data_IF_990235665545
#
_entry.id   IF_990235665545
#
_cell.length_a   1.000
_cell.length_b   1.000
_cell.length_c   1.000
_cell.angle_alpha   90.00
_cell.angle_beta   90.00
_cell.angle_gamma   90.00
#
_symmetry.space_group_name_H-M   'P 1'
#
loop_
_entity.id
_entity.type
_entity.pdbx_description
1 polymer ?
#
# COMPACT_ATOMS: atom_id res chain seq x y z
N UNK A 1 -31.70 39.86 33.49
CA UNK A 1 -32.21 38.30 33.82
C UNK A 1 -31.01 37.28 33.33
N UNK A 2 -29.78 37.20 34.65
CA UNK A 2 -29.34 36.42 34.79
C UNK A 2 -30.34 35.16 35.74
N UNK A 3 -30.73 34.00 35.40
CA UNK A 3 -30.91 33.06 36.49
C UNK A 3 -31.79 31.59 35.57
N UNK A 4 -31.41 31.20 34.64
CA UNK A 4 -31.89 29.84 34.32
C UNK A 4 -31.37 28.77 33.89
N UNK A 5 -29.60 29.00 34.21
CA UNK A 5 -28.82 27.91 33.61
C UNK A 5 -28.63 26.84 34.84
N UNK A 6 -28.71 26.21 35.53
CA UNK A 6 -28.58 25.26 37.28
C UNK A 6 -29.51 24.63 37.16
N UNK A 7 -29.85 23.11 36.76
CA UNK A 7 -30.59 22.18 36.94
C UNK A 7 -30.75 20.99 35.71
N UNK A 8 -30.35 20.53 35.46
CA UNK A 8 -29.02 19.65 34.63
C UNK A 8 -27.96 19.49 34.39
N UNK A 9 -27.16 18.70 35.31
CA UNK A 9 -26.06 18.24 35.26
C UNK A 9 -25.31 17.75 34.14
N UNK A 10 -25.33 18.10 33.19
CA UNK A 10 -25.08 17.66 32.31
C UNK A 10 -23.49 18.31 31.80
N UNK A 11 -22.55 18.03 31.97
CA UNK A 11 -20.84 18.46 31.44
C UNK A 11 -21.22 17.83 30.27
N UNK A 12 -20.82 18.71 29.43
CA UNK A 12 -20.69 18.96 28.01
C UNK A 12 -19.29 17.95 28.05
N UNK A 13 -19.18 16.79 27.21
CA UNK A 13 -17.62 15.58 27.32
C UNK A 13 -17.21 16.78 26.89
N UNK A 14 -15.93 16.64 27.80
CA UNK A 14 -14.23 17.31 27.29
C UNK A 14 -14.50 17.00 25.87
N UNK A 15 -13.85 17.78 25.21
CA UNK A 15 -13.41 18.23 23.83
C UNK A 15 -12.13 17.12 23.60
N UNK A 16 -12.55 16.10 23.38
CA UNK A 16 -11.21 14.74 22.78
C UNK A 16 -10.25 15.15 21.99
N UNK A 17 -9.16 16.23 22.48
CA UNK A 17 -8.22 16.68 21.40
C UNK A 17 -7.75 15.55 21.28
N UNK A 18 -7.71 14.99 20.16
CA UNK A 18 -6.71 13.91 19.44
C UNK A 18 -5.97 14.67 18.53
N UNK A 19 -4.66 15.17 19.40
CA UNK A 19 -3.91 15.54 18.86
C UNK A 19 -2.70 14.23 19.00
N UNK A 20 -2.73 13.79 17.18
CA UNK A 20 -1.29 12.81 17.00
C UNK A 20 -0.07 13.38 17.58
N UNK A 21 0.20 13.92 18.96
CA UNK A 21 1.24 13.90 19.40
C UNK A 21 2.48 12.88 19.41
N UNK A 22 3.08 13.09 18.93
CA UNK A 22 4.87 11.87 18.53
C UNK A 22 4.94 11.61 17.18
N UNK A 23 3.99 11.39 16.25
CA UNK A 23 4.84 11.07 15.05
C UNK A 23 5.49 12.19 14.53
N UNK A 24 6.73 11.69 13.75
CA UNK A 24 7.52 12.73 12.94
C UNK A 24 7.67 12.58 11.58
N UNK A 25 8.38 13.15 10.50
CA UNK A 25 8.21 13.07 9.01
C UNK A 25 8.64 11.71 8.39
N UNK A 26 9.69 11.21 9.79
CA UNK A 26 10.23 9.62 8.94
C UNK A 26 9.51 8.45 9.52
N UNK A 27 8.46 8.89 10.27
CA UNK A 27 7.12 7.61 10.66
C UNK A 27 6.60 7.52 9.23
N UNK A 28 6.57 8.44 8.05
CA UNK A 28 5.57 8.52 6.93
C UNK A 28 6.01 7.45 5.78
N UNK A 29 5.50 6.38 6.07
CA UNK A 29 5.48 5.40 4.35
C UNK A 29 5.66 5.76 3.51
N UNK A 30 4.50 6.74 2.87
CA UNK A 30 4.41 7.35 1.51
C UNK A 30 5.09 9.14 1.64
N UNK A 31 6.25 9.50 1.43
CA UNK A 31 7.51 10.04 1.86
C UNK A 31 7.51 11.17 0.48
N UNK A 32 6.58 11.08 -1.04
CA UNK A 32 6.96 11.46 -2.31
C UNK A 32 5.30 11.78 -2.06
N UNK A 33 4.78 11.97 -1.52
CA UNK A 33 2.82 11.96 -1.69
C UNK A 33 2.93 13.29 -2.44
N UNK A 34 3.46 14.52 -2.37
CA UNK A 34 3.16 15.67 -2.84
C UNK A 34 3.71 15.63 -4.09
N UNK A 35 4.53 14.97 -4.46
CA UNK A 35 5.31 14.80 -6.04
C UNK A 35 6.67 15.80 -6.20
N UNK A 36 7.20 16.39 -4.48
CA UNK A 36 8.50 17.35 -4.70
C UNK A 36 9.70 16.84 -4.86
N UNK A 37 9.88 15.14 -5.06
CA UNK A 37 10.59 14.48 -5.30
C UNK A 37 10.54 13.48 -6.82
N UNK A 38 11.58 13.36 -7.35
CA UNK A 38 11.19 12.19 -8.10
C UNK A 38 10.72 10.82 -7.71
N UNK A 39 9.75 11.04 -8.90
CA UNK A 39 8.84 9.70 -8.92
C UNK A 39 8.93 8.32 -9.32
N UNK A 40 10.27 8.89 -10.11
CA UNK A 40 10.97 7.67 -11.18
C UNK A 40 11.65 6.49 -9.75
N UNK A 41 12.73 5.33 -10.56
CA UNK A 41 13.47 4.41 -9.72
C UNK A 41 14.47 4.89 -9.59
N UNK A 42 15.36 6.33 -9.57
CA UNK A 42 16.48 6.63 -9.15
C UNK A 42 15.92 7.27 -7.95
N UNK A 43 14.48 8.51 -8.00
CA UNK A 43 13.99 8.81 -7.06
C UNK A 43 13.19 8.01 -5.84
N UNK A 44 12.79 6.87 -6.17
CA UNK A 44 12.61 5.67 -5.12
C UNK A 44 13.89 5.34 -4.02
N UNK A 45 14.32 5.12 -5.40
CA UNK A 45 15.69 3.81 -4.67
C UNK A 45 16.79 4.82 -3.74
N UNK A 46 16.75 6.31 -3.72
CA UNK A 46 17.06 7.47 -3.22
C UNK A 46 16.15 7.63 -2.02
N UNK A 47 15.07 7.27 -2.00
CA UNK A 47 13.82 7.02 -0.35
C UNK A 47 13.74 5.95 0.27
N UNK A 48 14.69 4.95 -0.30
CA UNK A 48 14.60 3.26 0.71
C UNK A 48 12.92 2.18 -0.17
N UNK A 49 13.00 3.03 -1.18
CA UNK A 49 12.02 1.42 -2.32
C UNK A 49 12.94 0.58 -2.64
N UNK A 50 12.39 -0.17 -2.72
CA UNK A 50 13.02 -1.43 -3.43
C UNK A 50 14.30 -2.19 -2.57
N UNK A 51 14.69 -1.55 -1.07
CA UNK A 51 15.70 -2.10 -0.16
C UNK A 51 15.47 -3.03 0.31
N UNK A 52 16.29 -3.93 0.19
CA UNK A 52 16.10 -5.53 0.63
C UNK A 52 15.32 -6.10 0.57
N UNK A 53 14.00 -6.00 -0.91
CA UNK A 53 13.44 -6.82 -1.44
C UNK A 53 13.84 -8.40 -1.83
N UNK A 54 14.44 -8.54 -2.58
CA UNK A 54 14.95 -10.09 -2.63
C UNK A 54 15.37 -10.67 -1.09
N UNK A 55 15.69 -9.97 -0.26
CA UNK A 55 16.04 -10.80 1.26
C UNK A 55 14.64 -11.28 1.68
N UNK A 56 13.71 -10.33 1.79
CA UNK A 56 12.19 -10.13 1.94
C UNK A 56 11.57 -11.31 1.33
N UNK A 57 12.11 -11.34 -0.14
CA UNK A 57 11.43 -12.62 -0.70
C UNK A 57 11.59 -13.93 -0.39
N UNK A 58 13.33 -14.12 -0.29
CA UNK A 58 14.05 -15.37 0.23
C UNK A 58 13.57 -15.40 1.62
N UNK A 59 13.01 -15.14 2.34
CA UNK A 59 12.12 -15.71 4.11
C UNK A 59 10.91 -16.08 3.78
N UNK A 60 10.78 -16.29 2.31
CA UNK A 60 9.72 -16.73 1.94
C UNK A 60 7.84 -16.53 2.24
N UNK A 61 6.76 -17.13 2.21
CA UNK A 61 5.51 -16.75 1.91
C UNK A 61 4.84 -16.65 3.11
N UNK A 62 5.53 -17.61 4.74
CA UNK A 62 4.63 -17.64 5.72
C UNK A 62 5.44 -16.53 6.82
N UNK A 63 6.76 -15.98 6.60
CA UNK A 63 7.08 -15.12 6.95
C UNK A 63 6.85 -13.52 6.67
N UNK A 64 6.77 -13.47 5.49
CA UNK A 64 5.48 -12.21 4.63
C UNK A 64 4.38 -12.39 5.57
N UNK A 65 3.81 -13.03 5.35
CA UNK A 65 2.18 -13.12 6.41
C UNK A 65 2.08 -13.55 7.47
N UNK A 66 3.19 -13.41 8.53
CA UNK A 66 3.35 -13.36 9.72
C UNK A 66 3.69 -12.22 10.18
N UNK A 67 4.78 -11.48 9.06
CA UNK A 67 5.04 -9.93 9.81
C UNK A 67 4.08 -8.95 9.18
N UNK A 68 3.06 -9.21 8.35
CA UNK A 68 1.60 -8.19 8.19
C UNK A 68 0.33 -9.33 9.24
N UNK A 69 0.51 -9.90 9.20
CA UNK A 69 -0.36 -10.06 10.40
C UNK A 69 -0.28 -9.87 11.96
N UNK A 70 1.30 -9.16 12.50
CA UNK A 70 1.66 -9.03 13.23
C UNK A 70 1.77 -7.24 13.42
N UNK A 71 1.54 -7.07 12.23
CA UNK A 71 1.64 -5.56 11.88
C UNK A 71 0.15 -4.82 11.97
N UNK A 72 -0.83 -5.96 12.23
CA UNK A 72 -2.34 -5.40 13.06
C UNK A 72 -2.81 -4.73 11.43
N UNK A 73 -2.26 -4.53 10.05
CA UNK A 73 -2.61 -3.79 8.76
C UNK A 73 -4.08 -4.68 8.61
N UNK A 74 -4.70 -3.79 8.42
CA UNK A 74 -6.79 -3.67 8.23
C UNK A 74 -6.53 -2.90 7.03
N UNK A 75 -7.46 -3.67 5.95
CA UNK A 75 -7.76 -3.21 4.15
C UNK A 75 -8.12 -1.60 4.64
N UNK A 76 -7.58 -1.26 3.45
CA UNK A 76 -7.76 0.47 3.59
C UNK A 76 -8.42 0.81 2.24
N UNK A 77 -9.57 0.02 1.68
CA UNK A 77 -10.49 0.12 0.65
C UNK A 77 -11.92 0.56 1.71
N UNK A 78 -11.90 0.33 2.77
CA UNK A 78 -13.42 0.74 4.11
C UNK A 78 -14.21 -0.25 4.63
N UNK A 79 -13.46 -1.33 3.78
CA UNK A 79 -14.06 -2.89 4.93
C UNK A 79 -13.94 -3.31 6.00
N UNK A 80 -12.34 -2.80 5.81
CA UNK A 80 -11.51 -2.72 7.31
C UNK A 80 -10.88 -4.21 7.63
N UNK A 81 -10.94 -5.36 6.90
CA UNK A 81 -11.35 -6.56 6.77
C UNK A 81 -9.07 -6.62 7.38
N UNK A 82 -8.74 -7.89 8.16
CA UNK A 82 -7.45 -7.88 8.33
C UNK A 82 -7.00 -8.01 7.28
N UNK A 83 -5.65 -7.82 7.10
CA UNK A 83 -4.81 -8.05 5.39
C UNK A 83 -4.47 -8.96 5.39
N UNK A 84 -3.54 -9.88 6.31
CA UNK A 84 -2.77 -10.88 6.67
C UNK A 84 -3.68 -11.97 6.97
N UNK A 85 -4.42 -11.92 7.48
CA UNK A 85 -5.99 -13.30 6.97
C UNK A 85 -6.64 -13.43 5.77
N UNK A 86 -6.85 -12.31 4.93
CA UNK A 86 -7.58 -12.03 3.91
C UNK A 86 -6.34 -12.71 3.00
N UNK A 87 -4.93 -12.60 2.88
CA UNK A 87 -4.15 -13.01 1.97
C UNK A 87 -3.44 -14.20 2.22
N UNK A 88 -3.72 -14.99 3.79
CA UNK A 88 -3.48 -16.41 4.15
C UNK A 88 -4.78 -17.22 3.51
N UNK A 89 -5.63 -16.51 3.34
CA UNK A 89 -6.81 -17.91 2.72
C UNK A 89 -6.13 -18.75 0.69
N UNK A 90 -5.13 -17.68 0.65
CA UNK A 90 -4.28 -18.03 -0.78
C UNK A 90 -3.25 -18.79 -0.58
N UNK A 91 -2.43 -19.55 0.81
CA UNK A 91 -1.53 -20.12 1.38
C UNK A 91 -2.26 -21.39 1.36
N UNK A 92 -2.89 -22.23 -0.03
CA UNK A 92 -3.02 -23.35 0.30
C UNK A 92 -2.24 -24.20 -0.95
N UNK A 93 -1.82 -25.34 -1.26
CA UNK A 93 -1.69 -26.04 -2.26
C UNK A 93 -1.91 -25.52 -3.39
N UNK A 94 -1.29 -25.47 -4.86
CA UNK A 94 -1.76 -25.11 -6.13
C UNK A 94 -2.69 -26.69 -6.39
N UNK A 95 -3.63 -26.20 -6.86
CA UNK A 95 -4.43 -27.35 -7.64
C UNK A 95 -4.26 -27.38 -9.49
N UNK A 96 -3.30 -26.77 -9.89
CA UNK A 96 -2.54 -26.53 -11.51
C UNK A 96 -2.69 -25.08 -11.65
N UNK A 97 -3.92 -24.60 -11.57
CA UNK A 97 -4.24 -22.98 -11.84
C UNK A 97 -3.34 -22.46 -11.07
N UNK A 98 -3.00 -21.09 -12.31
CA UNK A 98 -2.52 -20.20 -11.58
C UNK A 98 -3.03 -19.20 -10.81
N UNK A 99 -2.41 -18.35 -9.81
CA UNK A 99 -3.07 -17.40 -8.82
C UNK A 99 -2.73 -16.09 -9.23
N UNK A 100 -3.62 -15.17 -9.01
CA UNK A 100 -3.09 -13.88 -9.31
C UNK A 100 -3.12 -12.96 -8.00
N UNK A 101 -2.28 -11.98 -8.12
CA UNK A 101 -2.85 -10.32 -7.53
C UNK A 101 -3.74 -9.46 -8.10
N UNK A 102 -5.12 -8.92 -7.79
CA UNK A 102 -5.60 -7.51 -8.17
C UNK A 102 -5.42 -6.46 -7.46
N UNK A 103 -5.10 -5.57 -7.41
CA UNK A 103 -5.17 -4.35 -7.06
C UNK A 103 -5.63 -3.45 -7.40
N UNK A 104 -6.96 -2.91 -6.27
CA UNK A 104 -7.82 -2.23 -6.51
C UNK A 104 -7.44 -0.61 -6.58
N UNK A 105 -6.81 -0.24 -7.76
CA UNK A 105 -6.70 1.18 -8.15
C UNK A 105 -7.89 1.71 -9.00
N UNK A 106 -8.79 1.83 -8.64
CA UNK A 106 -10.32 2.39 -8.95
C UNK A 106 -10.44 3.87 -8.44
N UNK A 107 -10.77 3.85 -7.13
CA UNK A 107 -10.77 4.75 -6.40
C UNK A 107 -12.30 6.15 -6.94
N UNK A 108 -13.42 5.34 -7.05
CA UNK A 108 -14.48 5.80 -7.63
C UNK A 108 -15.09 6.46 -6.78
N UNK A 109 -14.60 6.40 -4.94
CA UNK A 109 -15.96 6.64 -4.19
C UNK A 109 -15.74 8.29 -3.69
N UNK A 110 -16.62 8.86 -4.06
CA UNK A 110 -16.78 10.80 -3.83
C UNK A 110 -15.85 10.90 -2.41
N UNK A 111 -14.81 11.96 -2.71
CA UNK A 111 -13.83 12.49 -1.39
C UNK A 111 -12.72 11.76 -1.32
N UNK A 112 -12.84 10.50 -2.13
CA UNK A 112 -11.22 9.58 -1.99
C UNK A 112 -10.55 10.08 -3.01
N UNK A 113 -9.00 10.51 -2.62
CA UNK A 113 -8.09 10.61 -3.58
C UNK A 113 -6.84 10.21 -3.01
N UNK A 114 -6.65 9.55 -2.24
CA UNK A 114 -5.33 8.72 -1.98
C UNK A 114 -4.53 8.17 -2.83
N UNK A 115 -5.43 7.58 -3.43
CA UNK A 115 -4.27 6.41 -4.22
C UNK A 115 -4.44 7.01 -5.40
N UNK A 116 -4.87 8.39 -5.89
CA UNK A 116 -4.47 8.74 -7.04
C UNK A 116 -3.02 9.17 -6.78
N UNK A 117 -3.14 9.91 -5.52
CA UNK A 117 -1.15 10.37 -5.51
C UNK A 117 -0.24 9.54 -5.02
N UNK A 118 -0.93 8.29 -4.51
CA UNK A 118 0.15 6.99 -4.83
C UNK A 118 0.61 6.52 -6.02
N UNK A 119 -0.66 6.83 -7.06
CA UNK A 119 -0.31 6.05 -8.22
C UNK A 119 1.21 7.29 -9.40
N UNK A 120 0.75 8.23 -8.31
CA UNK A 120 0.48 9.61 -9.74
C UNK A 120 2.58 9.42 -8.91
N UNK A 121 2.72 9.62 -7.90
CA UNK A 121 4.11 10.31 -7.19
C UNK A 121 4.81 9.41 -6.46
N UNK A 122 4.39 8.22 -6.21
CA UNK A 122 4.97 7.08 -5.71
C UNK A 122 5.05 5.45 -6.14
N UNK A 123 4.42 5.09 -7.65
CA UNK A 123 4.63 4.17 -8.13
C UNK A 123 5.44 3.53 -7.93
N UNK A 124 6.75 2.98 -7.37
CA UNK A 124 7.39 1.62 -6.89
C UNK A 124 7.29 1.36 -5.80
N UNK A 125 6.79 2.02 -4.95
CA UNK A 125 6.60 1.81 -4.06
C UNK A 125 5.44 0.74 -4.21
N UNK A 126 4.23 0.95 -5.12
CA UNK A 126 3.00 -0.20 -5.42
C UNK A 126 3.61 -1.16 -6.21
N UNK A 127 4.46 -1.10 -6.91
CA UNK A 127 5.07 -2.28 -7.59
C UNK A 127 5.43 -2.95 -6.92
N UNK A 128 6.32 -2.49 -5.63
CA UNK A 128 7.14 -3.27 -4.81
C UNK A 128 5.86 -4.11 -3.84
N UNK A 129 5.13 -3.68 -3.38
CA UNK A 129 4.01 -4.13 -2.77
C UNK A 129 3.21 -4.99 -3.57
N UNK A 130 3.02 -5.25 -4.87
CA UNK A 130 3.11 -5.89 -5.52
C UNK A 130 3.41 -7.23 -5.78
N UNK A 131 4.86 -7.04 -5.81
CA UNK A 131 6.11 -8.61 -5.98
C UNK A 131 6.15 -9.06 -4.28
N UNK A 132 5.74 -7.96 -3.15
CA UNK A 132 5.58 -8.41 -1.88
C UNK A 132 4.35 -9.85 -1.60
N UNK A 133 3.33 -8.61 -1.84
CA UNK A 133 1.89 -9.49 -1.68
C UNK A 133 2.08 -10.83 -2.70
N UNK A 134 2.12 -10.53 -3.99
CA UNK A 134 2.34 -11.07 -4.88
C UNK A 134 3.22 -12.41 -4.38
N UNK A 135 4.05 -12.56 -3.37
CA UNK A 135 5.18 -13.78 -2.62
C UNK A 135 4.61 -14.25 -2.26
N UNK A 136 3.98 -13.73 -1.05
CA UNK A 136 3.06 -14.09 -0.16
C UNK A 136 2.02 -14.71 -0.05
N UNK A 137 1.01 -14.79 -1.75
CA UNK A 137 0.31 -15.80 -2.06
C UNK A 137 0.39 -16.45 -3.30
N UNK A 138 1.75 -16.39 -3.63
CA UNK A 138 2.37 -17.45 -4.92
C UNK A 138 1.25 -17.16 -5.57
N UNK A 139 0.78 -15.48 -5.52
CA UNK A 139 0.90 -15.54 -7.60
C UNK A 139 1.61 -15.20 -8.71
N UNK A 140 1.39 -15.80 -9.68
CA UNK A 140 1.79 -16.13 -11.05
C UNK A 140 2.12 -14.23 -11.67
N UNK A 141 0.79 -13.61 -11.35
CA UNK A 141 1.19 -11.95 -11.82
C UNK A 141 0.30 -11.23 -11.07
N UNK A 142 0.19 -9.56 -11.16
CA UNK A 142 -0.06 -8.53 -10.58
C UNK A 142 -1.31 -8.21 -11.61
N UNK A 143 -2.56 -7.56 -11.32
CA UNK A 143 -3.41 -6.92 -12.06
C UNK A 143 -3.60 -5.93 -11.45
N UNK A 144 -3.35 -4.19 -11.73
CA UNK A 144 -3.57 -3.47 -11.46
C UNK A 144 -4.74 -2.46 -11.84
N UNK A 145 -5.67 -2.67 -11.61
CA UNK A 145 -7.11 -2.34 -11.97
C UNK A 145 -7.30 -0.39 -11.67
N UNK A 146 -6.52 0.24 -13.01
CA UNK A 146 -6.68 1.79 -12.71
C UNK A 146 -7.76 2.09 -13.59
N UNK A 147 -8.63 3.18 -12.56
CA UNK A 147 -9.65 3.91 -13.44
C UNK A 147 -9.50 4.55 -14.75
N UNK A 148 -10.77 4.48 -15.79
CA UNK A 148 -10.31 4.91 -16.93
C UNK A 148 -10.01 6.48 -16.94
N UNK A 149 -10.23 7.26 -15.95
CA UNK A 149 -9.97 8.47 -15.87
C UNK A 149 -8.52 9.30 -15.25
N UNK A 150 -8.04 8.04 -14.34
CA UNK A 150 -6.74 8.48 -14.42
C UNK A 150 -5.64 7.98 -15.63
N UNK A 151 -5.46 8.67 -16.79
CA UNK A 151 -4.75 8.09 -18.03
C UNK A 151 -3.42 8.48 -17.62
N UNK A 152 -3.04 9.85 -17.25
CA UNK A 152 -2.01 10.17 -16.78
C UNK A 152 -1.54 9.18 -15.64
N UNK A 153 -2.32 9.02 -14.50
CA UNK A 153 -1.21 8.14 -13.55
C UNK A 153 -1.11 7.11 -14.34
N UNK A 154 -2.14 6.04 -15.00
CA UNK A 154 -1.79 4.63 -15.31
C UNK A 154 0.12 4.89 -16.54
N UNK A 155 -0.25 6.20 -17.46
CA UNK A 155 0.61 6.42 -17.96
C UNK A 155 2.17 6.35 -17.23
N UNK A 156 2.26 6.82 -15.91
CA UNK A 156 3.13 7.30 -15.01
C UNK A 156 3.66 5.72 -14.76
N UNK A 157 2.84 5.05 -13.99
CA UNK A 157 2.50 3.51 -13.38
C UNK A 157 3.55 2.74 -14.67
N UNK A 158 2.69 3.12 -15.76
CA UNK A 158 3.86 1.99 -16.84
C UNK A 158 5.10 2.18 -17.09
N UNK A 159 5.49 3.72 -17.07
CA UNK A 159 6.60 3.90 -16.68
C UNK A 159 7.74 3.78 -15.85
N UNK A 160 7.08 3.48 -14.69
CA UNK A 160 7.46 2.78 -13.62
C UNK A 160 7.81 1.56 -13.28
N UNK A 161 6.52 0.55 -13.75
CA UNK A 161 6.36 -0.88 -14.41
C UNK A 161 8.06 -1.05 -15.57
N UNK A 162 8.02 -0.12 -16.38
CA UNK A 162 8.84 -0.26 -17.54
C UNK A 162 10.27 -0.49 -16.95
N UNK A 163 10.52 0.47 -15.98
CA UNK A 163 11.68 0.80 -15.59
C UNK A 163 11.98 -0.52 -14.13
N UNK A 164 10.81 -1.03 -13.72
CA UNK A 164 11.32 -1.94 -13.21
C UNK A 164 11.49 -3.54 -13.70
N UNK A 165 11.06 -3.73 -14.53
CA UNK A 165 11.53 -4.76 -15.54
C UNK A 165 12.53 -4.40 -16.43
N UNK A 166 13.15 -3.05 -16.44
CA UNK A 166 14.53 -2.89 -17.13
C UNK A 166 15.89 -3.39 -15.75
N UNK A 167 15.29 -2.72 -14.61
CA UNK A 167 16.12 -2.85 -13.77
C UNK A 167 16.52 -4.76 -13.24
N UNK A 168 15.43 -5.32 -13.70
CA UNK A 168 15.82 -7.02 -13.12
C UNK A 168 14.87 -6.95 -11.53
N UNK A 169 13.93 -5.74 -11.37
CA UNK A 169 13.12 -5.49 -10.15
C UNK A 169 11.81 -6.75 -10.29
N UNK A 170 11.83 -6.69 -11.65
CA UNK A 170 10.17 -7.27 -11.98
C UNK A 170 10.15 -8.35 -12.95
N UNK A 171 9.35 -9.30 -13.23
CA UNK A 171 9.63 -10.06 -14.43
C UNK A 171 10.04 -11.82 -14.02
N UNK A 172 10.72 -12.01 -14.86
CA UNK A 172 11.49 -12.95 -14.94
C UNK A 172 12.50 -12.95 -13.77
N UNK A 173 12.43 -14.09 -12.96
CA UNK A 173 13.52 -13.94 -11.59
C UNK A 173 13.73 -12.39 -11.05
N UNK A 174 12.35 -12.04 -10.71
CA UNK A 174 12.06 -10.58 -10.03
C UNK A 174 13.40 -10.80 -8.76
N UNK A 175 14.05 -9.40 -8.53
CA UNK A 175 14.81 -9.25 -8.05
C UNK A 175 16.14 -10.17 -7.59
N UNK A 176 16.40 -11.02 -8.91
CA UNK A 176 17.04 -12.22 -8.67
C UNK A 176 16.82 -13.19 -7.32
N UNK A 177 15.75 -13.31 -7.11
CA UNK A 177 15.63 -14.15 -6.38
C UNK A 177 15.11 -15.45 -6.48
N UNK A 178 14.74 -16.03 -8.04
CA UNK A 178 14.55 -17.24 -7.95
C UNK A 178 13.18 -16.97 -8.93
#
# INVERSE_FOLDING_TARGET
MLAARRLLGWSLPARVSVRFSGDTDEDRIFTNLYGRHDWRLKGALSRGDWYKTKEILLKGPDWILGEIKTSGLRGRGGAGFPTGLKWSFMNKPSDGRPKYLVVNADEGEPGTCKDREIIRHDPHKLVEGCLVGGRAMGARAAYIYIRGEFYNEASNLQVAIREAYEAGLIGKNACGSG
#
